data_IF_891300163174
#
_entry.id   IF_891300163174
#
_cell.length_a   1.000
_cell.length_b   1.000
_cell.length_c   1.000
_cell.angle_alpha   90.00
_cell.angle_beta   90.00
_cell.angle_gamma   90.00
#
_symmetry.space_group_name_H-M   'P 1'
#
loop_
_entity.id
_entity.type
_entity.pdbx_description
1 polymer ?
#
# COMPACT_ATOMS: atom_id res chain seq x y z
N UNK A 1 -16.43 4.44 -13.08
CA UNK A 1 -15.41 4.05 -12.19
C UNK A 1 -14.19 2.87 -12.81
N UNK A 2 -13.79 3.89 -13.63
CA UNK A 2 -12.58 3.36 -14.45
C UNK A 2 -10.93 2.95 -13.19
N UNK A 3 -10.81 4.09 -12.26
CA UNK A 3 -9.65 4.09 -11.02
C UNK A 3 -9.98 2.64 -10.62
N UNK A 4 -11.32 2.87 -9.33
CA UNK A 4 -11.19 1.72 -8.54
C UNK A 4 -11.22 0.54 -9.20
N UNK A 5 -11.82 0.31 -10.56
CA UNK A 5 -11.60 -1.05 -11.36
C UNK A 5 -10.11 -1.48 -11.54
N UNK A 6 -9.43 0.00 -11.75
CA UNK A 6 -7.98 -0.53 -12.55
C UNK A 6 -7.06 -0.92 -10.99
N UNK A 7 -7.42 -0.50 -9.80
CA UNK A 7 -6.93 -0.70 -8.59
C UNK A 7 -6.79 -2.06 -8.11
N UNK A 8 -8.77 -2.26 -8.31
CA UNK A 8 -8.28 -3.66 -7.83
C UNK A 8 -8.38 -4.89 -8.52
N UNK A 9 -8.27 -4.68 -10.01
CA UNK A 9 -7.95 -5.31 -10.90
C UNK A 9 -6.15 -5.64 -10.45
N UNK A 10 -5.23 -4.44 -10.46
CA UNK A 10 -3.99 -4.58 -10.17
C UNK A 10 -3.54 -5.47 -9.32
N UNK A 11 -4.15 -4.97 -7.80
CA UNK A 11 -4.47 -6.07 -6.74
C UNK A 11 -4.39 -7.57 -6.79
N UNK A 12 -5.48 -7.72 -7.32
CA UNK A 12 -5.59 -9.09 -7.60
C UNK A 12 -4.51 -9.97 -8.60
N UNK A 13 -4.46 -8.88 -9.91
CA UNK A 13 -3.38 -9.64 -10.86
C UNK A 13 -1.95 -9.87 -9.87
N UNK A 14 -1.33 -8.85 -9.15
CA UNK A 14 -0.36 -8.82 -8.82
C UNK A 14 -0.13 -9.46 -7.70
N UNK A 15 -1.21 -9.73 -6.49
CA UNK A 15 -0.95 -10.76 -5.55
C UNK A 15 -0.59 -12.56 -6.12
N UNK A 16 -1.35 -12.63 -7.49
CA UNK A 16 -1.20 -13.94 -7.98
C UNK A 16 0.61 -13.99 -8.66
N UNK A 17 0.44 -12.70 -9.70
CA UNK A 17 1.75 -12.83 -10.11
C UNK A 17 2.98 -12.79 -9.26
N UNK A 18 2.61 -12.05 -7.88
CA UNK A 18 3.99 -11.79 -6.63
C UNK A 18 4.30 -13.49 -6.22
N UNK A 19 3.11 -14.09 -5.94
CA UNK A 19 3.18 -15.37 -5.20
C UNK A 19 3.42 -16.09 -6.10
N UNK A 20 3.49 -16.56 -7.36
CA UNK A 20 3.82 -17.32 -8.54
C UNK A 20 5.39 -16.91 -8.36
N UNK A 21 6.29 -16.17 -8.39
CA UNK A 21 7.90 -15.34 -8.57
C UNK A 21 8.25 -16.20 -7.49
N UNK A 22 7.25 -16.19 -5.82
CA UNK A 22 8.01 -16.56 -4.53
C UNK A 22 7.37 -18.17 -4.92
N UNK A 23 6.96 -18.92 -5.15
CA UNK A 23 6.71 -20.52 -5.47
C UNK A 23 7.98 -20.66 -6.23
N UNK A 24 7.90 -20.20 -7.86
CA UNK A 24 9.36 -20.18 -8.20
C UNK A 24 10.70 -20.33 -7.58
N UNK A 25 10.99 -19.61 -6.36
CA UNK A 25 12.08 -19.26 -5.70
C UNK A 25 12.94 -17.81 -6.05
N UNK A 26 12.37 -16.96 -7.60
CA UNK A 26 12.73 -16.19 -8.03
C UNK A 26 12.38 -14.86 -7.63
N UNK A 27 11.53 -14.90 -6.21
CA UNK A 27 11.41 -13.71 -5.46
C UNK A 27 11.46 -14.04 -3.98
N UNK A 28 11.50 -13.43 -2.79
CA UNK A 28 11.41 -13.18 -1.53
C UNK A 28 10.23 -11.75 -1.20
N UNK A 29 9.21 -12.26 -0.11
CA UNK A 29 8.84 -11.25 0.56
C UNK A 29 9.24 -10.84 1.70
N UNK A 30 9.38 -9.92 1.39
CA UNK A 30 9.88 -9.20 2.63
C UNK A 30 9.08 -8.15 3.50
N UNK A 31 8.26 -8.66 3.85
CA UNK A 31 7.22 -8.13 5.21
C UNK A 31 7.19 -7.11 6.24
N UNK A 32 6.77 -6.07 5.81
CA UNK A 32 7.11 -5.07 7.37
C UNK A 32 6.15 -5.18 8.17
N UNK A 33 6.40 -5.16 9.50
CA UNK A 33 6.02 -5.47 10.61
C UNK A 33 5.10 -4.34 10.92
N UNK A 34 3.64 -5.37 11.25
CA UNK A 34 2.64 -4.62 11.43
C UNK A 34 2.82 -3.87 13.01
N UNK A 35 3.28 -2.38 13.06
CA UNK A 35 3.31 -1.53 13.87
C UNK A 35 1.78 -0.64 13.84
N UNK A 36 0.99 -0.61 14.85
CA UNK A 36 -0.26 0.01 14.59
C UNK A 36 0.21 0.97 15.13
N UNK A 37 0.59 1.50 16.02
CA UNK A 37 0.89 2.96 16.69
C UNK A 37 1.71 4.03 14.72
N UNK A 38 2.37 2.83 14.38
CA UNK A 38 3.13 3.84 13.18
C UNK A 38 2.59 3.64 11.63
N UNK A 39 1.53 2.71 11.63
CA UNK A 39 0.80 2.57 10.50
C UNK A 39 -0.55 3.23 10.77
N UNK A 40 -1.12 3.62 11.80
CA UNK A 40 -2.14 4.40 12.05
C UNK A 40 -1.79 5.66 12.00
N UNK A 41 -0.66 6.57 12.61
CA UNK A 41 -0.44 7.76 12.59
C UNK A 41 -0.14 7.72 11.06
N UNK A 42 1.09 6.95 10.95
CA UNK A 42 1.29 6.87 9.26
C UNK A 42 0.77 7.73 8.38
N UNK A 43 -0.28 6.33 8.29
CA UNK A 43 -1.41 6.46 7.82
C UNK A 43 -2.66 7.52 7.57
N UNK A 44 -2.97 8.18 8.47
CA UNK A 44 -3.49 9.18 8.82
C UNK A 44 -2.68 10.48 7.59
N UNK A 45 -1.46 10.60 8.92
CA UNK A 45 -1.24 11.94 8.20
C UNK A 45 -0.15 11.78 6.80
N UNK A 46 -0.52 10.22 5.91
CA UNK A 46 0.41 10.27 4.84
C UNK A 46 -1.22 10.24 4.04
N UNK A 47 -2.83 10.03 4.62
CA UNK A 47 -3.40 10.59 3.89
C UNK A 47 -4.58 11.52 3.69
N UNK A 48 -3.92 12.44 4.76
CA UNK A 48 -4.27 14.07 4.76
C UNK A 48 -3.22 14.76 3.91
N UNK A 49 -2.24 14.41 3.79
CA UNK A 49 -1.21 14.79 3.10
C UNK A 49 -1.65 15.11 1.34
N UNK A 50 -2.63 13.23 1.54
CA UNK A 50 -2.70 13.36 -0.12
C UNK A 50 -3.80 14.39 -0.94
N UNK A 51 -4.80 14.02 0.37
CA UNK A 51 -6.09 14.78 0.17
C UNK A 51 -5.68 16.34 0.12
N UNK A 52 -4.88 17.02 0.64
CA UNK A 52 -4.59 18.16 0.55
C UNK A 52 -3.75 18.59 -0.84
N UNK A 53 -2.76 17.91 -0.80
CA UNK A 53 -1.70 17.80 -2.77
C UNK A 53 -2.73 17.54 -3.71
N UNK A 54 -3.93 16.52 -3.44
CA UNK A 54 -4.58 16.21 -4.30
C UNK A 54 -3.36 14.83 -5.37
N UNK A 55 -2.52 14.42 -5.23
CA UNK A 55 -1.36 13.79 -6.09
C UNK A 55 -0.98 12.49 -4.82
N UNK A 56 -0.78 11.40 -5.72
CA UNK A 56 0.12 10.67 -4.37
C UNK A 56 1.34 10.22 -5.22
N UNK A 57 1.85 10.23 -4.41
CA UNK A 57 3.99 10.37 -4.70
C UNK A 57 4.14 9.27 -6.38
N UNK A 58 3.55 8.32 -6.66
CA UNK A 58 4.13 7.81 -8.08
C UNK A 58 3.35 9.01 -9.14
N UNK A 59 1.81 10.08 -8.74
CA UNK A 59 1.22 10.71 -9.84
C UNK A 59 1.83 11.75 -9.69
N UNK A 60 2.68 12.22 -8.78
CA UNK A 60 3.24 13.38 -8.27
C UNK A 60 4.77 13.45 -9.65
N UNK A 61 5.15 11.99 -9.84
CA UNK A 61 6.02 11.99 -10.55
C UNK A 61 6.10 11.49 -11.79
N UNK A 62 4.80 11.23 -12.38
CA UNK A 62 4.26 11.71 -13.66
C UNK A 62 3.78 12.75 -14.10
N UNK A 63 3.34 13.25 -13.30
CA UNK A 63 2.87 15.15 -13.67
C UNK A 63 4.08 15.85 -13.80
N UNK A 64 5.46 15.59 -12.93
CA UNK A 64 6.51 16.09 -13.42
C UNK A 64 6.43 16.18 -15.08
N UNK A 65 6.89 14.52 -15.10
CA UNK A 65 6.84 13.98 -16.42
C UNK A 65 6.20 14.27 -17.42
N UNK A 66 5.00 15.13 -17.22
CA UNK A 66 4.10 16.13 -18.38
C UNK A 66 4.29 16.98 -18.29
N UNK A 67 5.03 18.02 -17.40
CA UNK A 67 5.37 19.00 -17.71
C UNK A 67 4.74 20.02 -16.54
N UNK A 68 4.03 19.01 -15.75
CA UNK A 68 3.01 20.04 -14.47
C UNK A 68 4.08 20.43 -13.40
N UNK A 69 4.48 21.61 -13.02
CA UNK A 69 6.06 22.21 -12.50
C UNK A 69 4.97 22.46 -11.07
N UNK A 70 3.86 22.53 -10.73
CA UNK A 70 3.14 22.14 -9.16
C UNK A 70 3.31 21.18 -8.44
N UNK A 71 3.60 19.86 -9.42
CA UNK A 71 3.87 18.69 -8.81
C UNK A 71 5.48 18.64 -8.00
N UNK A 72 6.09 19.39 -8.48
CA UNK A 72 7.67 19.79 -7.91
C UNK A 72 7.77 20.02 -6.09
N UNK A 73 6.37 21.04 -6.12
CA UNK A 73 6.29 21.33 -4.66
C UNK A 73 5.82 20.06 -3.69
N UNK A 74 4.92 19.56 -4.29
CA UNK A 74 4.81 17.86 -3.57
C UNK A 74 6.18 17.00 -3.42
N UNK A 75 6.96 17.08 -4.23
CA UNK A 75 8.16 16.22 -4.37
C UNK A 75 9.00 16.55 -3.25
N UNK A 76 9.56 17.94 -2.93
CA UNK A 76 10.29 18.49 -2.42
C UNK A 76 9.52 18.32 -0.67
N UNK A 77 8.03 18.37 -0.78
CA UNK A 77 7.74 18.44 0.45
C UNK A 77 7.60 16.73 1.06
N UNK A 78 7.50 16.05 -0.23
CA UNK A 78 7.69 14.23 0.42
C UNK A 78 9.54 14.12 0.99
N UNK A 79 9.93 14.83 0.18
CA UNK A 79 11.92 14.81 0.57
C UNK A 79 12.00 15.07 1.92
N UNK A 80 11.36 16.17 1.90
CA UNK A 80 11.78 17.52 2.90
C UNK A 80 10.93 16.33 4.38
N UNK A 81 9.52 15.67 4.42
CA UNK A 81 9.31 14.83 4.74
C UNK A 81 9.59 13.38 5.26
N UNK A 82 10.51 13.10 4.29
CA UNK A 82 11.18 11.56 4.75
C UNK A 82 12.69 11.87 5.33
N UNK A 83 13.11 13.12 4.97
CA UNK A 83 14.39 13.08 5.91
C UNK A 83 14.19 14.04 7.16
N UNK A 84 12.93 14.35 8.05
CA UNK A 84 12.59 14.53 8.61
C UNK A 84 12.53 13.25 9.74
N UNK A 85 11.38 12.14 9.42
CA UNK A 85 11.27 11.26 9.30
C UNK A 85 12.45 10.58 9.82
N UNK A 86 13.41 9.97 8.84
CA UNK A 86 14.85 9.74 9.09
C UNK A 86 15.09 10.25 9.90
N UNK A 87 15.25 11.29 10.69
CA UNK A 87 15.82 12.19 11.70
C UNK A 87 15.40 11.42 12.66
N UNK A 88 14.03 11.89 12.91
CA UNK A 88 13.25 11.44 14.11
C UNK A 88 12.92 9.39 14.07
N UNK A 89 13.26 8.86 13.14
CA UNK A 89 13.64 7.76 13.31
C UNK A 89 13.84 6.77 14.81
N UNK A 90 14.86 7.36 15.53
CA UNK A 90 15.23 6.75 16.23
C UNK A 90 14.70 7.01 17.75
N UNK A 91 14.42 8.31 17.75
CA UNK A 91 13.70 8.25 19.07
C UNK A 91 11.29 7.70 18.84
N UNK A 92 11.36 8.11 17.36
CA UNK A 92 10.11 7.32 17.49
C UNK A 92 10.35 5.63 17.06
N UNK A 93 11.24 5.23 17.16
CA UNK A 93 11.43 3.56 17.33
C UNK A 93 11.56 3.40 18.91
N UNK A 94 11.99 4.08 19.64
CA UNK A 94 11.42 4.05 21.10
C UNK A 94 10.31 4.07 21.04
N UNK A 95 9.34 4.62 20.63
CA UNK A 95 8.29 5.06 21.17
C UNK A 95 6.74 4.52 20.46
N UNK A 96 6.20 5.57 19.60
CA UNK A 96 5.53 5.17 18.57
C UNK A 96 5.45 3.97 17.86
N UNK A 97 6.66 3.28 17.35
CA UNK A 97 7.12 2.18 16.83
C UNK A 97 6.97 0.92 17.50
N UNK A 98 6.93 1.49 18.72
CA UNK A 98 7.40 0.16 19.67
C UNK A 98 5.40 -0.29 19.79
N UNK A 99 4.17 0.45 19.58
CA UNK A 99 3.08 0.49 19.84
C UNK A 99 2.07 -0.52 19.21
N UNK A 100 1.68 -1.63 19.89
CA UNK A 100 1.44 -2.97 18.82
C UNK A 100 2.06 -3.24 17.92
N UNK A 101 3.17 -3.62 18.73
CA UNK A 101 4.22 -3.96 17.18
C UNK A 101 3.61 -6.06 17.51
N UNK A 102 2.74 -6.15 16.19
CA UNK A 102 2.33 -7.44 15.78
C UNK A 102 3.84 -8.34 15.13
N UNK A 103 4.84 -7.80 14.64
CA UNK A 103 5.80 -8.36 13.79
C UNK A 103 5.52 -8.52 11.93
N UNK A 104 5.69 -9.29 11.73
CA UNK A 104 5.65 -9.47 10.27
C UNK A 104 4.58 -10.66 10.30
N UNK A 105 3.09 -10.15 10.53
CA UNK A 105 1.80 -10.84 10.13
C UNK A 105 1.33 -10.92 8.93
N UNK A 106 0.88 -12.29 7.87
CA UNK A 106 -0.04 -12.22 6.77
C UNK A 106 -1.07 -13.38 7.38
N UNK A 107 -1.76 -13.19 6.65
CA UNK A 107 -3.24 -13.59 6.56
C UNK A 107 -3.35 -14.82 6.53
N UNK A 108 -2.60 -15.37 5.39
CA UNK A 108 -2.16 -17.05 5.40
C UNK A 108 -1.35 -17.49 6.72
N UNK A 109 -0.27 -16.51 7.11
CA UNK A 109 0.59 -16.98 8.65
C UNK A 109 -0.64 -16.89 9.95
N UNK A 110 -1.46 -16.59 10.00
CA UNK A 110 -2.03 -16.28 10.97
C UNK A 110 -3.25 -17.69 10.90
N UNK A 111 -3.97 -17.86 9.72
CA UNK A 111 -4.76 -19.09 9.14
C UNK A 111 -4.02 -20.37 9.50
N UNK A 112 -3.06 -20.40 9.42
CA UNK A 112 -2.10 -21.93 9.34
C UNK A 112 -2.34 -22.31 7.53
N UNK A 113 -2.81 -21.69 6.74
CA UNK A 113 -2.85 -22.06 5.42
C UNK A 113 -2.10 -21.96 4.51
N UNK A 114 -2.07 -22.84 3.30
CA UNK A 114 -1.06 -22.12 1.95
C UNK A 114 -1.40 -20.88 1.53
N UNK A 115 -0.86 -20.19 1.01
CA UNK A 115 -1.07 -19.19 -0.07
C UNK A 115 -2.32 -19.23 -0.41
N UNK A 116 -2.05 -20.06 -1.48
CA UNK A 116 -2.84 -20.12 -2.34
C UNK A 116 -4.61 -20.26 -2.41
N UNK A 117 -4.76 -20.93 -1.30
CA UNK A 117 -6.77 -20.87 -0.85
C UNK A 117 -6.64 -19.34 -0.68
N UNK A 118 -6.18 -18.55 0.38
CA UNK A 118 -6.38 -17.19 0.66
C UNK A 118 -6.28 -16.19 -1.10
N UNK A 119 -5.22 -16.52 -1.06
CA UNK A 119 -5.48 -15.87 -2.95
C UNK A 119 -6.82 -16.25 -3.77
N UNK A 120 -7.05 -17.32 -3.66
CA UNK A 120 -8.46 -17.99 -4.57
C UNK A 120 -9.78 -17.13 -3.87
N UNK A 121 -9.43 -17.01 -2.90
CA UNK A 121 -10.72 -16.49 -2.00
C UNK A 121 -10.94 -15.31 -2.66
N UNK A 122 -9.72 -14.56 -2.33
CA UNK A 122 -9.62 -12.81 -2.78
C UNK A 122 -9.89 -12.54 -3.86
N UNK A 123 -9.47 -13.38 -4.91
CA UNK A 123 -9.90 -13.27 -6.16
C UNK A 123 -11.28 -13.45 -6.42
N UNK A 124 -12.22 -14.21 -5.75
CA UNK A 124 -13.51 -15.09 -6.37
C UNK A 124 -14.27 -13.56 -5.53
N UNK A 125 -13.68 -13.10 -4.24
CA UNK A 125 -14.71 -12.01 -3.48
C UNK A 125 -14.13 -10.65 -4.12
N UNK A 126 -12.92 -10.18 -4.69
CA UNK A 126 -12.62 -9.33 -5.56
C UNK A 126 -13.46 -9.20 -6.79
N UNK A 127 -13.95 -10.13 -7.56
CA UNK A 127 -14.56 -10.44 -9.01
C UNK A 127 -15.89 -10.27 -8.45
N UNK A 128 -16.60 -10.88 -7.19
CA UNK A 128 -17.96 -10.71 -7.09
C UNK A 128 -18.19 -9.10 -6.81
N UNK A 129 -16.84 -8.51 -5.84
CA UNK A 129 -17.35 -6.83 -6.16
C UNK A 129 -17.34 -6.32 -7.31
N UNK A 130 -16.50 -6.86 -7.92
CA UNK A 130 -16.50 -6.06 -9.68
C UNK A 130 -17.77 -6.16 -9.94
N UNK A 131 -17.75 -7.19 -10.30
CA UNK A 131 -19.68 -7.41 -10.60
C UNK A 131 -21.15 -6.49 -9.72
N UNK A 132 -20.73 -6.77 -8.67
CA UNK A 132 -21.42 -5.59 -7.58
C UNK A 132 -21.64 -4.13 -8.21
N UNK A 133 -20.05 -3.49 -8.57
CA UNK A 133 -20.15 -2.51 -8.92
C UNK A 133 -20.75 -2.26 -10.15
N UNK A 134 -20.90 -3.19 -11.07
CA UNK A 134 -20.74 -3.44 -12.53
C UNK A 134 -22.58 -3.37 -12.77
N UNK A 135 -23.31 -3.89 -11.65
CA UNK A 135 -24.54 -3.77 -11.83
C UNK A 135 -25.40 -2.91 -11.49
N UNK A 136 -24.45 -1.78 -10.43
CA UNK A 136 -25.26 -0.42 -10.19
C UNK A 136 -24.80 0.45 -10.94
N UNK A 137 -24.45 0.39 -11.66
CA UNK A 137 -23.64 1.64 -12.94
C UNK A 137 -22.99 2.76 -12.19
N UNK A 138 -21.97 2.10 -11.55
CA UNK A 138 -20.89 2.54 -10.88
C UNK A 138 -19.84 2.46 -11.39
#
# INVERSE_FOLDING_TARGET
MTIVKFMLTTILVAMVGVYLLVDLGLAKLSLKATIFGGNIVGGLIFGFGWGILGYCPGTQMGGLGEGRWDTLWGIIGMLVGAALFAEMYPTLKATVLTWGDFGKITIPQILGVNHWPVIGVMVVLGVILMRWFEKKGL
#
